data_IF_604488203062
#
_entry.id   IF_604488203062
#
_cell.length_a   1.000
_cell.length_b   1.000
_cell.length_c   1.000
_cell.angle_alpha   90.00
_cell.angle_beta   90.00
_cell.angle_gamma   90.00
#
_symmetry.space_group_name_H-M   'P 1'
#
loop_
_entity.id
_entity.type
_entity.pdbx_description
1 polymer ?
#
# COMPACT_ATOMS: atom_id res chain seq x y z
N UNK A 1 0.52 17.35 -26.64
CA UNK A 1 -0.16 16.07 -27.49
C UNK A 1 -0.46 15.38 -26.34
N UNK A 2 -1.61 14.62 -26.48
CA UNK A 2 -2.62 13.67 -25.53
C UNK A 2 -1.57 12.68 -24.70
N UNK A 3 -1.97 11.96 -23.64
CA UNK A 3 -1.79 10.64 -22.94
C UNK A 3 -2.92 10.04 -22.39
N UNK A 4 -2.99 8.85 -23.52
CA UNK A 4 -3.36 7.55 -23.08
C UNK A 4 -3.09 7.05 -21.55
N UNK A 5 -3.86 6.89 -20.35
CA UNK A 5 -3.48 6.06 -19.50
C UNK A 5 -4.22 4.85 -19.31
N UNK A 6 -3.86 3.28 -19.47
CA UNK A 6 -4.68 1.96 -18.92
C UNK A 6 -3.98 2.02 -18.08
N UNK A 7 -5.29 1.29 -16.62
CA UNK A 7 -4.78 1.18 -15.50
C UNK A 7 -4.93 -0.42 -15.06
N UNK A 8 -4.37 -1.08 -14.82
CA UNK A 8 -4.20 -2.90 -14.88
C UNK A 8 -3.82 -3.66 -13.35
N UNK A 9 -4.43 -4.77 -13.17
CA UNK A 9 -3.76 -5.62 -12.22
C UNK A 9 -2.70 -6.31 -11.83
N UNK A 10 -2.16 -6.67 -13.56
CA UNK A 10 -0.73 -7.00 -13.71
C UNK A 10 -0.17 -5.70 -13.96
N UNK A 11 0.46 -4.90 -14.45
CA UNK A 11 0.84 -3.40 -14.44
C UNK A 11 -0.47 -2.33 -13.60
N UNK A 12 0.60 -1.44 -13.03
CA UNK A 12 0.35 -0.93 -12.35
C UNK A 12 -0.66 0.87 -13.48
N UNK A 13 0.07 1.25 -14.77
CA UNK A 13 -0.42 2.25 -15.40
C UNK A 13 0.36 1.62 -16.43
N UNK A 14 0.10 1.83 -17.84
CA UNK A 14 0.67 1.63 -19.35
C UNK A 14 0.16 3.02 -19.97
N UNK A 15 1.34 3.81 -19.71
CA UNK A 15 0.70 4.73 -20.78
C UNK A 15 1.69 5.06 -22.48
N UNK A 16 0.27 6.01 -22.75
CA UNK A 16 0.66 5.88 -24.83
C UNK A 16 1.69 6.45 -25.46
N UNK A 17 2.72 6.67 -24.48
CA UNK A 17 3.98 7.30 -24.83
C UNK A 17 5.10 6.06 -25.10
N UNK A 18 4.85 4.71 -24.76
CA UNK A 18 5.43 3.53 -24.19
C UNK A 18 6.11 3.13 -22.87
N UNK A 19 5.71 4.04 -22.12
CA UNK A 19 6.21 3.63 -20.41
C UNK A 19 5.12 3.03 -19.88
N UNK A 20 5.97 1.77 -19.53
CA UNK A 20 5.21 1.18 -18.23
C UNK A 20 5.44 1.06 -17.04
N UNK A 21 4.22 1.42 -15.99
CA UNK A 21 4.29 1.38 -14.63
C UNK A 21 4.29 0.01 -14.11
N UNK A 22 4.97 -0.78 -13.41
CA UNK A 22 4.81 -1.93 -12.55
C UNK A 22 4.04 -1.93 -11.24
N UNK A 23 3.07 -2.69 -11.25
CA UNK A 23 2.26 -2.86 -9.91
C UNK A 23 3.19 -2.65 -8.70
N UNK A 24 3.42 -2.00 -7.54
CA UNK A 24 4.35 -1.43 -6.44
C UNK A 24 3.82 -3.04 -5.68
N UNK A 25 2.14 -3.12 -5.44
CA UNK A 25 2.15 -4.21 -4.66
C UNK A 25 2.51 -5.50 -4.88
N UNK A 26 3.14 -5.82 -5.81
CA UNK A 26 3.84 -7.19 -5.77
C UNK A 26 5.21 -7.20 -5.73
N UNK A 27 5.79 -6.06 -5.58
CA UNK A 27 7.26 -5.76 -4.94
C UNK A 27 7.36 -6.56 -3.40
N UNK A 28 8.93 -7.08 -3.69
CA UNK A 28 9.24 -8.05 -2.18
C UNK A 28 9.42 -7.36 -0.85
N UNK A 29 9.59 -6.22 -1.33
CA UNK A 29 9.23 -5.17 -0.31
C UNK A 29 8.00 -4.93 0.53
N UNK A 30 7.10 -5.10 -0.40
CA UNK A 30 5.87 -4.49 0.11
C UNK A 30 5.32 -6.15 0.87
N UNK A 31 5.18 -7.08 -0.30
CA UNK A 31 4.70 -8.30 0.00
C UNK A 31 5.30 -8.67 1.39
N UNK A 32 6.56 -8.57 2.02
CA UNK A 32 7.63 -8.94 3.18
C UNK A 32 6.95 -7.82 4.33
N UNK A 33 6.33 -6.88 4.19
CA UNK A 33 5.51 -5.80 4.88
C UNK A 33 4.17 -6.14 5.42
N UNK A 34 3.21 -6.68 4.08
CA UNK A 34 1.73 -7.23 3.68
C UNK A 34 1.96 -8.61 5.10
N UNK A 35 2.95 -9.30 4.70
CA UNK A 35 3.44 -10.66 5.82
C UNK A 35 3.12 -10.27 7.34
N UNK A 36 4.13 -9.27 7.39
CA UNK A 36 4.49 -9.24 8.81
C UNK A 36 3.44 -8.63 9.23
N UNK A 37 2.45 -7.57 8.16
CA UNK A 37 1.06 -7.07 8.77
C UNK A 37 -0.32 -8.36 9.55
N UNK A 38 -0.05 -9.02 8.70
CA UNK A 38 -1.06 -10.02 8.60
C UNK A 38 -0.11 -10.97 10.20
N UNK A 39 0.71 -11.42 10.13
CA UNK A 39 1.29 -11.74 11.47
C UNK A 39 1.09 -11.07 12.58
N UNK A 40 1.10 -10.06 12.89
CA UNK A 40 1.23 -8.63 13.83
C UNK A 40 -0.39 -8.56 14.48
N UNK A 41 -1.23 -8.83 12.98
CA UNK A 41 -2.93 -8.84 13.38
C UNK A 41 -2.96 -9.85 13.94
N UNK A 42 -2.63 -11.10 13.54
CA UNK A 42 -2.71 -12.41 14.07
C UNK A 42 -2.70 -12.35 15.91
N UNK A 43 -1.15 -11.84 16.26
CA UNK A 43 -0.74 -11.43 17.05
C UNK A 43 -1.89 -10.89 18.01
N UNK A 44 -2.18 -9.63 17.58
CA UNK A 44 -3.73 -9.04 18.60
C UNK A 44 -4.77 -9.69 18.75
N UNK A 45 -5.14 -10.50 17.88
CA UNK A 45 -6.29 -11.26 17.78
C UNK A 45 -5.66 -12.29 19.10
N UNK A 46 -4.88 -12.80 19.32
CA UNK A 46 -4.41 -14.03 20.35
C UNK A 46 -4.71 -13.03 21.69
N UNK A 47 -3.96 -12.12 21.32
CA UNK A 47 -3.80 -11.43 22.80
C UNK A 47 -5.71 -11.03 23.90
N UNK A 48 -6.47 -10.21 22.69
CA UNK A 48 -7.80 -10.04 22.78
C UNK A 48 -8.64 -11.45 23.20
N UNK A 49 -8.21 -12.65 22.85
CA UNK A 49 -8.33 -13.42 23.15
C UNK A 49 -7.61 -14.30 24.52
N UNK A 50 -6.66 -13.90 25.32
CA UNK A 50 -6.17 -13.86 26.24
C UNK A 50 -6.57 -13.28 27.32
N UNK A 51 -7.22 -12.01 26.39
CA UNK A 51 -7.64 -10.63 27.91
C UNK A 51 -8.84 -10.79 28.40
N UNK A 52 -9.52 -11.90 28.06
CA UNK A 52 -10.89 -12.54 28.50
C UNK A 52 -10.77 -13.72 29.62
N UNK A 53 -9.33 -13.90 29.61
CA UNK A 53 -9.18 -14.78 31.05
C UNK A 53 -8.32 -13.91 32.27
N UNK A 54 -8.31 -12.80 32.10
CA UNK A 54 -8.08 -11.81 33.28
C UNK A 54 -6.35 -11.57 33.46
N UNK A 55 -6.06 -10.71 32.97
CA UNK A 55 -4.90 -10.38 33.57
C UNK A 55 -4.40 -8.55 33.55
N UNK A 56 -4.13 -7.71 34.20
CA UNK A 56 -3.93 -6.02 34.65
C UNK A 56 -2.89 -5.36 33.49
N UNK A 57 -2.00 -6.58 32.93
CA UNK A 57 -0.83 -6.20 32.47
C UNK A 57 -1.27 -6.47 30.84
N UNK A 58 -2.47 -6.89 29.90
CA UNK A 58 -2.63 -7.57 29.22
C UNK A 58 -3.34 -5.98 28.35
N UNK A 59 -4.32 -5.44 29.12
CA UNK A 59 -4.38 -4.09 28.07
C UNK A 59 -3.38 -3.17 27.80
N UNK A 60 -1.90 -2.66 28.39
CA UNK A 60 -0.67 -2.04 27.85
C UNK A 60 -0.52 -3.00 26.36
N UNK A 61 -0.26 -4.32 26.74
CA UNK A 61 0.35 -5.01 25.63
C UNK A 61 -0.36 -5.29 24.48
N UNK A 62 -1.60 -4.73 24.25
CA UNK A 62 -2.48 -4.90 23.48
C UNK A 62 -2.42 -3.64 23.04
N UNK A 63 -2.14 -2.17 23.29
CA UNK A 63 -2.01 -0.86 23.32
C UNK A 63 -0.81 -1.00 22.41
N UNK A 64 0.35 -1.40 23.30
CA UNK A 64 1.98 -1.66 22.46
C UNK A 64 1.50 -2.64 20.91
N UNK A 65 0.58 -3.23 20.94
CA UNK A 65 0.35 -4.46 19.48
C UNK A 65 -0.13 -3.43 18.27
N UNK A 66 -1.37 -2.52 19.05
CA UNK A 66 -1.67 -1.72 17.85
C UNK A 66 -1.01 -0.83 17.14
N UNK A 67 -0.08 0.13 18.07
CA UNK A 67 0.54 0.84 17.33
C UNK A 67 1.57 0.16 16.78
N UNK A 68 2.27 -0.92 16.71
CA UNK A 68 3.00 -1.41 16.14
C UNK A 68 2.25 -2.02 14.26
N UNK A 69 1.40 -1.88 14.44
CA UNK A 69 0.07 -2.31 13.63
C UNK A 69 0.19 -1.35 12.43
N UNK A 70 -0.21 0.12 13.34
CA UNK A 70 -0.46 1.16 12.86
C UNK A 70 1.01 1.95 12.40
N UNK A 71 1.95 1.81 12.82
CA UNK A 71 3.49 1.95 11.93
C UNK A 71 3.36 1.17 10.65
N UNK A 72 2.89 -0.52 10.77
CA UNK A 72 3.07 -1.19 9.27
C UNK A 72 1.97 -0.45 8.56
N UNK A 73 0.91 0.02 8.98
CA UNK A 73 -0.08 0.69 7.74
C UNK A 73 0.52 1.98 6.96
N UNK A 74 1.16 2.59 7.82
CA UNK A 74 1.51 3.60 7.57
C UNK A 74 2.67 3.84 6.81
N UNK A 75 3.88 2.56 7.06
CA UNK A 75 4.56 2.81 6.15
C UNK A 75 4.20 1.67 4.62
N UNK A 76 3.50 1.21 4.74
CA UNK A 76 2.61 0.59 3.48
C UNK A 76 2.21 1.49 2.67
N UNK A 77 1.49 2.13 3.57
CA UNK A 77 0.89 3.67 2.54
C UNK A 77 1.74 5.07 2.05
N UNK A 78 2.82 4.58 2.75
CA UNK A 78 3.70 5.90 2.39
C UNK A 78 4.76 5.22 1.45
N UNK A 79 5.05 3.83 1.06
CA UNK A 79 5.44 3.37 -0.02
C UNK A 79 4.70 3.40 -1.57
N UNK A 80 3.42 2.99 -1.22
CA UNK A 80 2.57 3.51 -2.42
C UNK A 80 2.02 4.84 -2.28
N UNK A 81 2.35 5.65 -1.89
CA UNK A 81 1.80 6.76 -1.96
C UNK A 81 3.32 7.89 -2.90
N UNK A 82 4.28 7.08 -1.91
CA UNK A 82 5.44 7.79 -2.59
C UNK A 82 5.71 7.07 -4.08
N UNK A 83 5.36 6.18 -4.47
CA UNK A 83 5.49 5.41 -6.18
C UNK A 83 4.02 6.38 -6.63
N UNK A 84 3.04 6.56 -6.35
CA UNK A 84 2.27 7.38 -7.18
C UNK A 84 2.44 8.23 -7.44
N UNK A 85 2.97 9.04 -6.47
CA UNK A 85 3.55 10.63 -6.79
C UNK A 85 4.76 10.67 -7.83
N UNK A 86 5.44 10.01 -7.58
CA UNK A 86 7.01 9.33 -8.75
C UNK A 86 5.92 9.73 -10.24
N UNK A 87 5.10 8.48 -10.31
CA UNK A 87 4.49 8.24 -11.37
C UNK A 87 3.73 9.42 -11.75
N UNK A 88 2.94 10.30 -11.11
CA UNK A 88 2.48 11.53 -11.70
C UNK A 88 3.31 12.63 -11.59
N UNK A 89 4.17 13.14 -10.92
CA UNK A 89 5.39 13.90 -11.15
C UNK A 89 6.11 13.74 -12.59
N UNK A 90 6.37 12.43 -13.04
CA UNK A 90 7.16 12.12 -14.08
C UNK A 90 5.68 12.36 -15.19
N UNK A 91 4.52 11.96 -15.37
CA UNK A 91 3.55 12.55 -16.74
C UNK A 91 3.70 13.94 -16.76
N UNK A 92 3.42 14.70 -15.32
CA UNK A 92 3.06 15.88 -15.46
C UNK A 92 4.07 16.94 -15.83
N UNK A 93 5.59 16.06 -15.61
CA UNK A 93 6.87 16.74 -16.52
C UNK A 93 6.52 16.66 -17.69
N UNK A 94 6.20 15.60 -18.47
CA UNK A 94 6.13 15.62 -20.26
C UNK A 94 4.86 17.07 -20.55
N UNK A 95 4.10 17.91 -19.72
CA UNK A 95 3.09 18.64 -20.10
C UNK A 95 1.72 18.30 -21.00
N UNK A 96 1.49 17.38 -20.81
CA UNK A 96 0.31 16.71 -21.97
C UNK A 96 -0.57 17.90 -21.76
N UNK A 97 -1.02 17.89 -23.59
CA UNK A 97 -2.22 18.94 -23.16
C UNK A 97 -3.65 18.34 -23.02
N UNK A 98 -3.49 17.32 -22.47
CA UNK A 98 -5.15 16.31 -22.45
C UNK A 98 -4.77 15.06 -22.36
N UNK A 99 -5.62 14.10 -20.59
CA UNK A 99 -4.80 13.27 -20.22
C UNK A 99 -6.63 11.92 -20.58
N UNK A 100 -6.10 11.19 -21.01
CA UNK A 100 -7.35 10.21 -21.02
C UNK A 100 -6.90 8.91 -20.09
N UNK A 101 -8.12 8.71 -19.55
CA UNK A 101 -7.87 7.45 -18.58
C UNK A 101 -8.67 6.28 -18.52
N UNK A 102 -8.19 5.19 -19.05
CA UNK A 102 -8.93 4.03 -18.98
C UNK A 102 -8.66 2.95 -17.77
N UNK A 103 -10.18 2.89 -17.10
CA UNK A 103 -10.29 1.57 -15.80
C UNK A 103 -10.81 0.40 -16.50
N UNK A 104 -10.61 -0.52 -15.48
CA UNK A 104 -10.94 -1.91 -15.84
C UNK A 104 -12.08 -2.38 -14.67
N UNK A 105 -13.27 -1.34 -14.89
CA UNK A 105 -15.31 -1.79 -14.49
C UNK A 105 -15.00 -3.24 -14.71
#
# INVERSE_FOLDING_TARGET
>A
KGIGIDLGLKDFAIVSNGKTYKNINKSARLKKLEKKLVREQRSLSRKYENLKKGGSTQKRNIQKQKLKIQKLHHRIDNIRTDYINKIIAEIVKTKPSHITIEDLN
#
